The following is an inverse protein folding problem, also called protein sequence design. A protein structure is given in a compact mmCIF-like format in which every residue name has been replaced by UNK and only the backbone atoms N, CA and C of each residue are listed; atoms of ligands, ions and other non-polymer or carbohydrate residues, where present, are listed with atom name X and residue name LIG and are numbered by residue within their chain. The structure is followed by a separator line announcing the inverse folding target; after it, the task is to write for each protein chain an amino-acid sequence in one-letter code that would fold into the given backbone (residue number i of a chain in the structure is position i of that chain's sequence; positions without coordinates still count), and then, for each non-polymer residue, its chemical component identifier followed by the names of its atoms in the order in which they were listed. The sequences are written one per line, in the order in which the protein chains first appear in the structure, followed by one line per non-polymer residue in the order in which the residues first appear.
data_IF_654774755390
#
_entry.id   IF_654774755390
#
_cell.length_a   1.000
_cell.length_b   1.000
_cell.length_c   1.000
_cell.angle_alpha   90.00
_cell.angle_beta   90.00
_cell.angle_gamma   90.00
#
_symmetry.space_group_name_H-M   'P 1'
#
loop_
_entity.id
_entity.type
_entity.pdbx_description
1 polymer ?
#
# COMPACT_ATOMS: atom_id res chain seq x y z
N UNK A 1 -1.47 -2.76 -24.25
CA UNK A 1 -2.77 -3.22 -23.62
C UNK A 1 -3.53 -3.01 -22.06
N UNK A 2 -4.15 -2.33 -21.44
CA UNK A 2 -4.01 -2.12 -20.57
C UNK A 2 -5.89 -2.19 -20.40
N UNK A 3 -5.83 -3.67 -19.11
CA UNK A 3 -6.95 -4.06 -19.23
C UNK A 3 -7.96 -3.34 -18.15
N UNK A 4 -8.90 -3.06 -18.26
CA UNK A 4 -9.61 -2.21 -17.37
C UNK A 4 -10.59 -2.88 -16.92
N UNK A 5 -11.29 -3.15 -15.57
CA UNK A 5 -12.21 -4.02 -14.72
C UNK A 5 -11.73 -5.09 -14.23
N UNK A 6 -11.35 -5.15 -12.88
CA UNK A 6 -11.60 -6.07 -11.59
C UNK A 6 -11.77 -4.68 -10.62
N UNK A 7 -12.80 -4.55 -10.31
CA UNK A 7 -13.24 -4.33 -8.88
C UNK A 7 -13.74 -5.36 -8.22
N UNK A 8 -13.68 -5.73 -7.13
CA UNK A 8 -13.64 -6.41 -5.62
C UNK A 8 -12.73 -7.75 -5.98
N UNK A 9 -11.71 -7.98 -5.08
CA UNK A 9 -11.70 -8.97 -3.80
C UNK A 9 -11.33 -8.32 -2.45
N UNK A 10 -11.75 -8.44 -1.99
CA UNK A 10 -11.57 -7.25 -0.29
C UNK A 10 -11.54 -8.61 0.31
N UNK A 11 -10.52 -9.29 0.74
CA UNK A 11 -10.85 -10.54 1.80
C UNK A 11 -9.27 -10.08 2.80
N UNK A 12 -9.04 -9.23 3.66
CA UNK A 12 -8.10 -9.01 4.49
C UNK A 12 -9.18 -9.57 5.72
N UNK A 13 -9.17 -10.86 6.50
CA UNK A 13 -9.71 -11.00 7.50
C UNK A 13 -8.73 -10.63 8.63
N UNK A 14 -8.98 -9.78 9.85
CA UNK A 14 -7.87 -9.58 11.17
C UNK A 14 -8.24 -8.14 11.69
N UNK A 15 -10.04 -8.49 11.53
CA UNK A 15 -10.58 -7.40 12.71
C UNK A 15 -10.10 -5.79 13.15
N UNK A 16 -9.71 -5.34 12.07
CA UNK A 16 -9.94 -3.57 12.10
C UNK A 16 -10.94 -3.07 10.97
N UNK A 17 -11.92 -2.72 11.59
CA UNK A 17 -12.70 -1.78 10.03
C UNK A 17 -11.69 -1.28 9.41
N UNK A 18 -11.85 -1.41 8.00
CA UNK A 18 -11.60 -0.80 6.80
C UNK A 18 -11.76 0.74 6.75
N UNK A 19 -11.61 1.72 7.27
CA UNK A 19 -11.55 2.61 7.35
C UNK A 19 -11.61 2.94 5.73
N UNK A 20 -12.88 2.66 5.18
CA UNK A 20 -13.26 3.13 4.09
C UNK A 20 -11.45 3.42 2.90
N UNK A 21 -10.98 2.42 2.32
CA UNK A 21 -10.31 2.82 1.45
C UNK A 21 -10.06 3.03 0.15
N UNK A 22 -10.35 4.88 -0.06
CA UNK A 22 -10.77 5.30 -1.40
C UNK A 22 -9.71 4.39 -2.55
N UNK A 23 -8.63 3.94 -2.68
CA UNK A 23 -8.36 2.95 -2.99
C UNK A 23 -7.49 2.35 -2.55
N UNK A 24 -7.42 0.73 -2.72
CA UNK A 24 -6.56 -0.36 -2.72
C UNK A 24 -5.94 -0.60 -3.52
N UNK A 25 -4.65 -1.38 -3.83
CA UNK A 25 -3.98 -2.46 -4.41
C UNK A 25 -3.00 -3.05 -3.67
N UNK A 26 -2.92 -4.53 -4.43
CA UNK A 26 -2.07 -5.62 -3.43
C UNK A 26 -0.85 -5.89 -5.07
N UNK A 27 0.27 -5.87 -4.61
CA UNK A 27 1.53 -6.37 -5.41
C UNK A 27 1.60 -7.33 -4.52
N UNK A 28 1.98 -9.02 -5.28
CA UNK A 28 2.62 -10.02 -4.46
C UNK A 28 3.90 -10.18 -5.41
N UNK A 29 4.75 -10.07 -4.42
CA UNK A 29 6.60 -10.04 -4.89
C UNK A 29 7.16 -11.40 -4.58
N UNK A 30 6.71 -12.45 -4.78
CA UNK A 30 7.18 -13.63 -4.14
C UNK A 30 6.25 -13.94 -3.25
N UNK A 31 7.76 -14.31 -2.03
CA UNK A 31 7.47 -14.63 -0.64
C UNK A 31 6.99 -13.20 -0.12
N UNK A 32 6.70 -12.12 -0.25
CA UNK A 32 6.20 -11.28 -0.10
C UNK A 32 5.06 -10.26 -0.57
N UNK A 33 3.73 -9.99 0.05
CA UNK A 33 3.09 -8.95 -0.06
C UNK A 33 3.06 -7.32 0.05
N UNK A 34 3.00 -6.72 -0.83
CA UNK A 34 3.18 -4.90 -0.67
C UNK A 34 1.23 -4.58 -1.13
N UNK A 35 1.23 -3.86 0.02
CA UNK A 35 -0.34 -2.81 -0.16
C UNK A 35 -0.23 -1.56 -0.33
N UNK A 36 -1.23 -0.83 -1.20
CA UNK A 36 -1.12 0.42 -1.56
C UNK A 36 -2.56 0.86 -1.50
N UNK A 37 -2.58 1.67 0.04
CA UNK A 37 -3.77 1.78 0.40
C UNK A 37 -3.84 3.61 0.42
N UNK A 38 -5.13 4.06 -0.34
CA UNK A 38 -5.16 5.51 0.21
C UNK A 38 -6.17 5.52 0.79
N UNK A 39 -6.13 6.32 1.76
CA UNK A 39 -7.49 6.52 3.51
C UNK A 39 -7.30 7.83 3.59
N UNK A 40 -8.52 8.06 4.34
CA UNK A 40 -9.02 9.44 4.54
C UNK A 40 -9.09 9.54 6.28
N UNK A 41 -7.68 10.57 6.20
CA UNK A 41 -7.89 11.32 7.75
C UNK A 41 -9.29 12.00 8.37
N UNK A 42 -9.08 12.18 9.66
CA UNK A 42 -10.56 12.44 10.77
C UNK A 42 -10.55 14.03 9.97
N UNK A 43 -9.69 14.63 9.32
CA UNK A 43 -9.74 16.06 8.86
C UNK A 43 -10.46 16.07 7.36
N UNK A 44 -10.50 15.01 6.45
CA UNK A 44 -11.17 14.57 5.55
C UNK A 44 -10.08 14.57 4.18
N UNK A 45 -8.91 14.72 4.71
CA UNK A 45 -7.33 14.61 3.39
C UNK A 45 -7.30 13.24 3.14
N UNK A 46 -7.05 13.09 2.29
CA UNK A 46 -6.52 11.92 1.88
C UNK A 46 -4.47 11.76 2.35
N UNK A 47 -4.51 9.87 2.61
CA UNK A 47 -2.90 9.78 2.73
C UNK A 47 -2.57 8.54 2.14
N UNK A 48 -1.35 8.20 1.84
CA UNK A 48 -0.84 6.82 1.34
C UNK A 48 -0.46 6.03 2.43
N UNK A 49 -1.00 4.65 2.68
CA UNK A 49 -0.36 3.52 3.35
C UNK A 49 0.17 2.73 2.41
N UNK A 50 1.55 2.34 2.70
CA UNK A 50 2.08 1.34 2.00
C UNK A 50 2.33 0.27 3.02
N UNK A 51 1.92 -1.06 3.02
CA UNK A 51 2.52 -1.92 3.80
C UNK A 51 3.12 -3.26 3.14
N UNK A 52 4.14 -3.42 3.92
CA UNK A 52 5.08 -4.74 3.16
C UNK A 52 4.80 -5.90 4.57
N UNK A 53 4.31 -7.11 3.83
CA UNK A 53 3.64 -8.22 4.80
C UNK A 53 4.65 -9.91 3.79
N UNK A 54 5.13 -10.55 4.79
CA UNK A 54 6.28 -11.48 4.71
C UNK A 54 5.64 -12.35 5.58
N UNK A 55 6.06 -13.83 5.49
CA UNK A 55 6.53 -14.78 6.52
C UNK A 55 7.97 -15.13 6.59
N UNK A 56 8.48 -14.97 7.84
CA UNK A 56 9.71 -15.08 8.40
C UNK A 56 10.03 -16.70 8.51
N UNK A 57 11.45 -17.02 8.80
CA UNK A 57 12.28 -18.16 8.72
C UNK A 57 11.12 -19.06 10.01
N UNK A 58 10.81 -18.55 10.78
CA UNK A 58 10.19 -19.10 11.70
C UNK A 58 8.70 -19.60 11.47
N UNK A 59 8.18 -18.89 10.59
CA UNK A 59 6.73 -19.22 9.91
C UNK A 59 5.72 -18.17 10.44
N UNK A 60 6.26 -16.94 11.27
CA UNK A 60 5.52 -16.26 11.25
C UNK A 60 5.72 -14.81 10.24
N UNK A 61 3.63 -14.60 10.60
CA UNK A 61 3.30 -12.74 9.59
C UNK A 61 4.15 -11.99 10.15
N UNK A 62 4.76 -11.00 9.56
CA UNK A 62 5.54 -10.05 9.77
C UNK A 62 4.81 -8.81 8.94
N UNK A 63 4.45 -7.45 9.36
CA UNK A 63 3.93 -6.46 8.55
C UNK A 63 5.12 -5.84 8.90
N UNK A 64 5.27 -4.68 8.01
CA UNK A 64 6.07 -2.89 8.36
C UNK A 64 4.96 -2.39 7.19
N UNK A 65 4.94 -0.88 8.27
CA UNK A 65 3.83 -0.10 7.50
C UNK A 65 4.39 1.44 7.20
N UNK A 66 4.51 2.16 6.27
CA UNK A 66 4.96 2.99 6.05
C UNK A 66 3.36 4.38 5.63
N UNK A 67 2.96 5.40 6.19
CA UNK A 67 2.12 6.44 6.79
C UNK A 67 2.42 7.67 5.88
N UNK A 68 2.12 8.31 4.64
CA UNK A 68 2.69 9.48 3.87
C UNK A 68 1.19 10.56 3.97
N UNK A 69 1.76 11.20 4.67
CA UNK A 69 0.26 12.83 4.69
C UNK A 69 0.34 13.02 3.09
N UNK A 70 -0.93 13.94 3.17
CA UNK A 70 -1.11 14.74 1.58
C UNK A 70 0.31 15.81 1.77
N UNK A 71 0.57 16.21 2.55
CA UNK A 71 2.02 17.78 2.64
C UNK A 71 2.97 16.50 2.39
N UNK A 72 3.26 15.81 2.29
CA UNK A 72 4.27 15.21 2.00
C UNK A 72 4.60 14.67 0.79
N UNK A 73 3.41 13.97 -0.02
CA UNK A 73 3.16 13.34 -0.94
C UNK A 73 3.65 13.32 -2.51
N UNK A 74 3.52 15.04 -2.82
CA UNK A 74 4.46 15.10 -3.85
C UNK A 74 6.04 14.91 -4.12
N UNK A 75 6.33 15.36 -2.41
CA UNK A 75 7.97 15.18 -2.64
C UNK A 75 8.15 13.29 -2.57
N UNK A 76 7.24 12.92 -1.91
CA UNK A 76 7.41 11.65 -1.83
C UNK A 76 7.78 10.31 -3.00
N UNK A 77 6.69 10.96 -3.82
CA UNK A 77 6.56 9.95 -4.85
C UNK A 77 7.99 11.25 -6.26
N UNK A 78 8.10 12.35 -6.08
CA UNK A 78 9.29 12.43 -6.86
C UNK A 78 10.25 12.21 -6.61
N UNK A 79 11.03 11.67 -5.27
CA UNK A 79 12.01 11.19 -5.07
C UNK A 79 11.88 9.46 -5.06
N UNK A 80 10.63 8.64 -5.18
CA UNK A 80 10.58 7.60 -5.57
C UNK A 80 10.95 7.25 -7.73
N UNK A 81 10.56 7.95 -8.31
CA UNK A 81 10.47 8.33 -9.16
C UNK A 81 12.18 8.22 -9.60
N UNK A 82 12.67 9.35 -9.27
CA UNK A 82 14.28 9.54 -9.52
C UNK A 82 14.88 8.26 -8.51
N UNK A 83 14.05 7.52 -7.78
CA UNK A 83 14.78 6.38 -7.39
C UNK A 83 15.16 5.07 -8.11
N UNK A 84 13.93 5.07 -9.22
CA UNK A 84 13.64 4.42 -10.01
C UNK A 84 14.48 4.58 -11.18
N UNK A 85 15.19 5.22 -11.84
CA UNK A 85 16.02 5.52 -12.21
C UNK A 85 17.15 4.86 -12.54
N UNK A 86 17.73 4.32 -11.28
CA UNK A 86 18.71 3.52 -10.69
C UNK A 86 18.64 1.78 -10.63
N UNK A 87 17.08 1.17 -11.00
CA UNK A 87 16.92 0.07 -10.51
C UNK A 87 16.46 -0.88 -11.53
N UNK A 88 17.34 -0.40 -13.03
CA UNK A 88 17.33 -0.70 -14.47
C UNK A 88 18.07 -2.19 -13.53
#
# INVERSE_FOLDING_TARGET
MYNQNQNQSATYNGENKIKESVFSKMLRAGGKNYFFDVKKASNGSNYLTITDSYKNQKGENVTNRVMIFKDHTANFIATLEEAKTYLQ
#
